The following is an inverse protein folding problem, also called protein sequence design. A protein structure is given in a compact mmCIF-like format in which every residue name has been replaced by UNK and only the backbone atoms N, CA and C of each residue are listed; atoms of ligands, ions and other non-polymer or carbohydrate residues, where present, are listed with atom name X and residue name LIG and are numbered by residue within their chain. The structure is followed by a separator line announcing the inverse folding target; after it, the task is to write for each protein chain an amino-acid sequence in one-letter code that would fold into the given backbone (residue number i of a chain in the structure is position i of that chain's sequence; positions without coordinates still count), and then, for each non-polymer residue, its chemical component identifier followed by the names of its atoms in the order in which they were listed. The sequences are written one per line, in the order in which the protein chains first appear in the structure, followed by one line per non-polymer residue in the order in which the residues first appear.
data_IF_303211023922
#
_entry.id   IF_303211023922
#
_cell.length_a   1.000
_cell.length_b   1.000
_cell.length_c   1.000
_cell.angle_alpha   90.00
_cell.angle_beta   90.00
_cell.angle_gamma   90.00
#
_symmetry.space_group_name_H-M   'P 1'
#
loop_
_entity.id
_entity.type
_entity.pdbx_description
1 polymer ?
#
# COMPACT_ATOMS: atom_id res chain seq x y z
N UNK A 1 0.14 13.55 -10.99
CA UNK A 1 1.61 13.60 -11.67
C UNK A 1 1.75 13.01 -13.51
N UNK A 2 2.57 13.77 -14.02
CA UNK A 2 3.03 13.29 -15.91
C UNK A 2 3.45 12.43 -15.78
N UNK A 3 4.02 11.67 -16.88
CA UNK A 3 4.95 10.78 -17.01
C UNK A 3 6.23 11.83 -16.80
N UNK A 4 6.99 12.84 -17.20
CA UNK A 4 7.82 13.38 -17.38
C UNK A 4 8.43 13.64 -15.94
N UNK A 5 6.87 14.37 -15.44
CA UNK A 5 7.44 14.46 -13.75
C UNK A 5 7.91 13.01 -12.65
N UNK A 6 6.64 11.74 -13.15
CA UNK A 6 7.85 10.95 -12.54
C UNK A 6 8.81 10.17 -12.82
N UNK A 7 9.22 10.83 -14.40
CA UNK A 7 10.45 10.10 -14.77
C UNK A 7 11.86 11.20 -14.02
N UNK A 8 11.71 12.00 -13.79
CA UNK A 8 12.01 13.20 -13.10
C UNK A 8 12.52 12.95 -11.84
N UNK A 9 11.48 12.21 -10.99
CA UNK A 9 11.50 11.72 -9.71
C UNK A 9 12.14 10.29 -9.50
N UNK A 10 11.94 9.57 -10.46
CA UNK A 10 12.78 8.34 -10.61
C UNK A 10 14.83 8.49 -10.71
N UNK A 11 14.43 9.23 -11.50
CA UNK A 11 16.42 9.93 -11.01
C UNK A 11 16.42 10.25 -10.24
N UNK A 12 15.99 10.68 -9.35
CA UNK A 12 16.47 11.28 -8.48
C UNK A 12 16.33 10.82 -6.99
N UNK A 13 15.25 9.21 -7.02
CA UNK A 13 15.30 8.55 -6.11
C UNK A 13 16.22 7.23 -6.51
N UNK A 14 16.75 7.07 -7.00
CA UNK A 14 16.80 5.50 -7.84
C UNK A 14 18.66 5.81 -7.02
N UNK A 15 19.55 6.41 -6.64
CA UNK A 15 20.38 6.43 -5.94
C UNK A 15 20.07 6.05 -4.05
N UNK A 16 18.93 6.10 -4.34
CA UNK A 16 18.65 5.60 -2.81
C UNK A 16 17.72 4.51 -2.49
N UNK A 17 16.99 3.94 -3.60
CA UNK A 17 16.29 2.71 -3.29
C UNK A 17 16.35 2.03 -4.71
N UNK A 18 16.06 0.60 -4.63
CA UNK A 18 15.45 -0.26 -5.79
C UNK A 18 14.31 -0.29 -5.46
N UNK A 19 13.79 0.31 -4.96
CA UNK A 19 11.81 -0.25 -4.58
C UNK A 19 10.97 0.92 -5.16
N UNK A 20 9.92 0.46 -5.60
CA UNK A 20 8.64 1.55 -5.64
C UNK A 20 7.30 1.32 -5.19
N UNK A 21 6.70 1.91 -4.90
CA UNK A 21 5.50 1.44 -4.38
C UNK A 21 4.30 2.55 -4.84
N UNK A 22 3.60 1.98 -6.14
CA UNK A 22 2.45 3.08 -6.72
C UNK A 22 1.54 2.62 -5.59
N UNK A 23 1.11 3.54 -4.82
CA UNK A 23 -0.03 4.10 -3.66
C UNK A 23 -0.13 5.55 -2.89
N UNK A 24 -0.50 5.99 -1.88
CA UNK A 24 -0.64 6.98 -1.16
C UNK A 24 -2.18 7.19 -1.13
N UNK A 25 -3.03 8.05 -1.84
CA UNK A 25 -4.31 8.57 -2.23
C UNK A 25 -4.42 7.97 -3.58
N UNK A 26 -5.83 7.59 -3.85
CA UNK A 26 -6.41 6.79 -5.03
C UNK A 26 -6.11 5.86 -5.13
N UNK A 27 -6.00 5.44 -7.07
CA UNK A 27 -5.93 4.32 -7.44
C UNK A 27 -5.31 4.30 -8.17
N UNK A 28 -3.95 3.80 -7.97
CA UNK A 28 -2.80 3.94 -9.28
C UNK A 28 -3.01 3.38 -10.66
N UNK A 29 -4.37 2.17 -10.68
CA UNK A 29 -4.52 1.44 -12.21
C UNK A 29 -5.80 2.85 -12.80
N UNK A 30 -6.04 3.69 -12.22
CA UNK A 30 -6.83 5.15 -12.86
C UNK A 30 -5.48 5.63 -13.67
N UNK A 31 -4.61 5.81 -13.32
CA UNK A 31 -3.83 6.98 -14.06
C UNK A 31 -3.65 6.50 -15.58
N UNK A 32 -4.13 7.44 -16.37
CA UNK A 32 -4.13 7.40 -17.93
C UNK A 32 -2.87 6.42 -19.36
N UNK A 33 -1.98 6.86 -18.35
CA UNK A 33 -0.77 6.77 -18.59
C UNK A 33 0.28 5.36 -17.88
N UNK A 34 -0.40 4.73 -17.40
CA UNK A 34 -0.04 3.31 -16.71
C UNK A 34 0.71 2.67 -17.60
N UNK A 35 0.78 2.57 -18.30
CA UNK A 35 2.21 2.13 -19.28
C UNK A 35 3.00 2.18 -19.59
N UNK A 36 3.22 3.90 -19.39
CA UNK A 36 4.15 4.63 -19.38
C UNK A 36 5.14 4.80 -18.18
N UNK A 37 4.64 4.61 -17.44
CA UNK A 37 4.64 5.06 -15.89
C UNK A 37 5.25 3.40 -14.88
N UNK A 38 4.62 2.62 -15.59
CA UNK A 38 6.06 0.89 -15.36
C UNK A 38 7.10 0.88 -16.10
N UNK A 39 6.62 1.14 -17.15
CA UNK A 39 8.29 1.66 -18.70
C UNK A 39 9.15 2.37 -17.87
N UNK A 40 8.80 3.42 -17.35
CA UNK A 40 10.25 4.46 -16.80
C UNK A 40 10.61 3.52 -15.51
N UNK A 41 9.80 2.96 -14.47
CA UNK A 41 9.99 2.32 -13.69
C UNK A 41 10.85 0.93 -13.79
N UNK A 42 11.10 0.09 -14.61
CA UNK A 42 11.14 -1.18 -15.16
C UNK A 42 12.36 -0.60 -15.58
N UNK A 43 12.59 0.07 -16.80
CA UNK A 43 13.67 0.74 -17.14
C UNK A 43 14.93 1.19 -16.34
N UNK A 44 14.30 1.34 -15.70
CA UNK A 44 15.66 2.26 -14.09
C UNK A 44 16.13 0.81 -13.14
N UNK A 45 15.21 -0.20 -13.52
CA UNK A 45 15.53 -1.25 -12.45
C UNK A 45 14.81 -1.41 -10.95
N UNK A 46 14.08 -0.18 -11.40
CA UNK A 46 12.99 -0.26 -9.89
C UNK A 46 12.11 -1.95 -9.38
N UNK A 47 11.73 -2.25 -8.27
CA UNK A 47 11.30 -3.60 -7.91
C UNK A 47 9.70 -2.76 -8.13
N UNK A 48 8.46 -3.17 -8.71
CA UNK A 48 8.29 -1.93 -9.10
C UNK A 48 6.34 -3.07 -7.47
N UNK A 49 6.01 -2.10 -6.46
CA UNK A 49 4.93 -2.60 -5.96
C UNK A 49 3.83 -1.28 -6.04
N UNK A 50 2.76 -2.40 -6.70
CA UNK A 50 1.31 -1.77 -6.85
C UNK A 50 0.20 -1.93 -5.33
N UNK A 51 -0.20 -0.85 -4.98
CA UNK A 51 -1.72 -1.65 -4.36
C UNK A 51 -2.76 -0.78 -4.83
N UNK A 52 -4.01 -1.67 -5.08
CA UNK A 52 -5.27 -1.41 -6.03
C UNK A 52 -6.39 -2.27 -5.01
N UNK A 53 -7.46 -1.04 -4.93
CA UNK A 53 -8.60 -1.45 -4.58
C UNK A 53 -9.21 -2.62 -5.57
N UNK A 54 -8.38 -2.90 -6.38
CA UNK A 54 -8.79 -4.35 -7.62
C UNK A 54 -9.97 -3.40 -8.52
N UNK A 55 -11.14 -2.58 -8.09
CA UNK A 55 -12.02 -2.56 -9.49
C UNK A 55 -11.79 -2.33 -10.87
N UNK A 56 -10.22 -2.23 -11.69
CA UNK A 56 -10.24 -2.12 -12.46
C UNK A 56 -8.75 -3.38 -12.97
N UNK A 57 -8.92 -4.00 -11.80
CA UNK A 57 -7.76 -5.34 -12.64
C UNK A 57 -8.38 -6.00 -14.08
N UNK A 58 -9.69 -5.90 -14.41
CA UNK A 58 -10.11 -6.53 -15.57
C UNK A 58 -9.67 -5.76 -16.84
N UNK A 59 -9.70 -4.34 -16.51
CA UNK A 59 -9.55 -3.51 -17.92
C UNK A 59 -7.86 -3.19 -17.72
N UNK A 60 -7.44 -3.27 -17.07
CA UNK A 60 -5.46 -3.28 -17.29
C UNK A 60 -5.01 -4.47 -16.92
N UNK A 61 -5.75 -5.41 -17.34
CA UNK A 61 -4.96 -7.07 -16.72
C UNK A 61 -3.65 -6.63 -18.22
N UNK A 62 -4.22 -6.83 -19.45
CA UNK A 62 -2.72 -6.97 -20.28
C UNK A 62 -2.06 -5.80 -19.79
N UNK A 63 -1.95 -5.04 -19.46
CA UNK A 63 -1.16 -3.90 -19.19
C UNK A 63 -0.45 -4.35 -18.27
N UNK A 64 -0.91 -4.74 -17.03
CA UNK A 64 0.03 -5.52 -16.00
C UNK A 64 0.75 -6.42 -16.44
N UNK A 65 0.28 -7.43 -17.39
CA UNK A 65 1.10 -8.56 -17.75
C UNK A 65 2.21 -8.40 -18.53
N UNK A 66 2.58 -7.31 -18.95
CA UNK A 66 3.07 -6.85 -20.22
C UNK A 66 4.49 -6.36 -18.93
N UNK A 67 4.70 -6.04 -17.87
CA UNK A 67 5.32 -5.27 -17.10
C UNK A 67 5.83 -6.44 -16.05
N UNK A 68 7.37 -6.32 -15.71
CA UNK A 68 7.55 -6.92 -14.47
C UNK A 68 7.28 -6.42 -13.33
N UNK A 69 6.15 -6.60 -12.53
CA UNK A 69 5.44 -6.05 -11.14
C UNK A 69 6.28 -7.33 -10.48
N UNK A 70 6.88 -6.99 -9.27
CA UNK A 70 7.20 -7.59 -7.30
C UNK A 70 6.25 -7.91 -7.33
N UNK A 71 5.12 -6.93 -6.95
CA UNK A 71 3.94 -7.59 -6.16
C UNK A 71 2.93 -6.54 -6.30
N UNK A 72 1.81 -7.39 -6.45
CA UNK A 72 0.14 -6.58 -6.38
C UNK A 72 -0.11 -6.65 -4.77
N UNK A 73 -0.74 -5.72 -4.06
CA UNK A 73 -1.79 -5.87 -2.92
C UNK A 73 -3.21 -5.44 -3.42
N UNK A 74 -4.41 -6.83 -3.28
CA UNK A 74 -5.57 -6.15 -3.54
C UNK A 74 -6.03 -5.86 -2.65
N UNK A 75 -6.58 -4.83 -2.05
CA UNK A 75 -7.34 -4.24 -0.44
C UNK A 75 -8.52 -4.83 -0.81
N UNK A 76 -9.06 -6.05 -0.51
CA UNK A 76 -10.42 -6.78 -0.91
C UNK A 76 -11.59 -5.77 -0.34
N UNK A 77 -11.23 -5.55 1.28
CA UNK A 77 -11.95 -4.68 1.85
C UNK A 77 -12.82 -3.40 1.44
N UNK A 78 -12.02 -2.81 0.56
CA UNK A 78 -12.13 -1.85 -0.06
C UNK A 78 -13.52 -1.74 -0.77
N UNK A 79 -14.08 -2.99 -1.49
CA UNK A 79 -14.74 -3.49 -2.08
C UNK A 79 -16.37 -3.44 -1.25
N UNK A 80 -16.32 -3.38 -0.11
CA UNK A 80 -17.55 -3.22 0.88
C UNK A 80 -17.96 -1.94 1.07
N UNK A 81 -17.47 -1.39 0.81
CA UNK A 81 -17.88 0.11 0.80
C UNK A 81 -18.37 0.86 -0.40
N UNK A 82 -17.79 0.25 -1.21
CA UNK A 82 -17.41 1.12 -2.70
C UNK A 82 -17.85 -0.02 -4.26
N UNK A 83 -18.67 -0.93 -3.94
CA UNK A 83 -19.24 -2.23 -4.30
C UNK A 83 -20.91 -2.45 -3.88
N UNK A 84 -21.95 -2.68 -4.87
CA UNK A 84 -22.61 -3.10 -3.92
C UNK A 84 -22.68 -4.82 -3.82
N UNK A 85 -23.39 -4.89 -2.47
CA UNK A 85 -23.60 -6.32 -2.39
C UNK A 85 -23.69 -8.15 -3.28
N UNK A 86 -25.08 -7.05 -4.01
CA UNK A 86 -25.00 -8.40 -5.04
C UNK A 86 -23.84 -8.92 -6.22
N UNK A 87 -22.81 -7.37 -6.47
CA UNK A 87 -21.87 -7.91 -7.03
C UNK A 87 -20.31 -8.04 -6.54
N UNK A 88 -20.33 -8.25 -4.83
CA UNK A 88 -19.38 -9.00 -4.70
C UNK A 88 -18.56 -10.02 -4.88
N UNK A 89 -19.60 -10.99 -5.21
CA UNK A 89 -19.30 -12.36 -5.44
C UNK A 89 -18.06 -12.81 -6.92
N UNK A 90 -18.84 -11.29 -8.17
CA UNK A 90 -18.02 -11.19 -9.35
C UNK A 90 -17.10 -10.73 -9.24
N UNK A 91 -16.42 -9.50 -8.32
CA UNK A 91 -15.84 -8.81 -7.96
C UNK A 91 -14.46 -9.48 -7.17
N UNK A 92 -14.81 -10.47 -6.84
CA UNK A 92 -13.78 -11.39 -6.02
C UNK A 92 -13.42 -12.52 -6.61
N UNK A 93 -14.16 -12.99 -7.72
CA UNK A 93 -13.62 -13.97 -8.30
C UNK A 93 -12.88 -13.39 -9.45
N UNK A 94 -13.02 -12.16 -10.16
CA UNK A 94 -12.36 -11.57 -10.71
C UNK A 94 -10.90 -11.21 -9.98
N UNK A 95 -10.96 -11.13 -9.02
CA UNK A 95 -9.70 -10.62 -8.20
C UNK A 95 -8.65 -11.50 -8.22
N UNK A 96 -9.41 -12.91 -7.83
CA UNK A 96 -8.82 -14.37 -7.35
C UNK A 96 -8.30 -14.91 -9.15
N UNK A 97 -9.11 -15.04 -9.69
CA UNK A 97 -8.60 -15.20 -11.11
C UNK A 97 -7.70 -14.39 -11.54
N UNK A 98 -7.56 -13.17 -11.59
CA UNK A 98 -6.31 -12.18 -11.79
C UNK A 98 -5.32 -12.11 -11.23
N UNK A 99 -5.08 -12.73 -9.75
CA UNK A 99 -4.66 -13.26 -9.02
C UNK A 99 -3.47 -14.40 -9.05
N UNK A 100 -4.37 -15.50 -9.64
CA UNK A 100 -3.42 -16.52 -10.28
C UNK A 100 -2.97 -16.59 -11.88
N UNK A 101 -3.26 -15.61 -12.74
CA UNK A 101 -3.16 -15.23 -13.50
C UNK A 101 -1.61 -14.63 -13.44
N UNK A 102 -1.36 -13.48 -12.75
CA UNK A 102 -0.32 -12.98 -12.40
C UNK A 102 0.63 -13.74 -11.37
N UNK A 103 0.32 -14.66 -10.77
CA UNK A 103 1.29 -15.58 -9.65
C UNK A 103 2.72 -15.61 -10.19
N UNK A 104 2.32 -16.88 -11.56
CA UNK A 104 4.16 -17.20 -11.86
C UNK A 104 5.28 -16.37 -12.21
N UNK A 105 4.91 -15.07 -12.12
CA UNK A 105 5.78 -13.63 -12.23
C UNK A 105 5.83 -12.68 -11.43
N UNK A 106 4.67 -12.77 -10.16
CA UNK A 106 4.22 -11.64 -9.06
C UNK A 106 3.89 -12.03 -8.12
N UNK A 107 4.57 -11.37 -6.84
CA UNK A 107 3.94 -11.68 -5.97
C UNK A 107 2.55 -10.88 -5.24
N UNK A 108 1.38 -11.91 -4.74
CA UNK A 108 -0.27 -11.47 -4.90
C UNK A 108 -0.11 -11.45 -3.21
N UNK A 109 -0.47 -10.10 -2.67
CA UNK A 109 -1.18 -9.74 -1.43
C UNK A 109 -2.58 -9.02 -1.37
N UNK A 110 -3.69 -10.47 -1.63
CA UNK A 110 -4.97 -10.22 -0.85
C UNK A 110 -5.30 -9.64 0.68
N UNK A 111 -5.81 -8.51 0.90
CA UNK A 111 -5.59 -7.77 1.87
C UNK A 111 -6.90 -7.86 2.20
N UNK A 112 -7.35 -8.07 3.94
CA UNK A 112 -8.63 -7.82 4.31
C UNK A 112 -8.39 -7.26 6.04
N UNK A 113 -8.00 -5.94 5.87
CA UNK A 113 -7.79 -5.23 6.59
C UNK A 113 -9.15 -4.14 7.36
N UNK A 114 -9.68 -5.07 7.53
CA UNK A 114 -11.11 -5.16 8.31
C UNK A 114 -11.85 -6.37 9.62
N UNK A 115 -10.86 -6.87 9.49
CA UNK A 115 -11.36 -8.00 10.33
C UNK A 115 -11.65 -8.20 11.73
N UNK A 116 -11.33 -6.87 12.19
CA UNK A 116 -12.27 -6.34 13.78
C UNK A 116 -13.74 -5.58 13.74
N UNK A 117 -13.76 -5.42 12.16
CA UNK A 117 -15.21 -4.48 12.02
C UNK A 117 -16.92 -5.85 12.44
N UNK A 118 -17.25 -5.10 12.94
CA UNK A 118 -18.49 -6.01 13.07
C UNK A 118 -19.68 -6.04 12.14
N UNK A 119 -19.71 -5.00 11.26
CA UNK A 119 -20.42 -4.70 10.53
C UNK A 119 -19.75 -5.30 8.83
N UNK A 120 -18.39 -5.89 8.94
CA UNK A 120 -17.91 -6.38 8.12
C UNK A 120 -18.41 -7.91 7.97
N UNK A 121 -18.92 -8.18 8.51
CA UNK A 121 -18.63 -9.87 8.97
C UNK A 121 -19.04 -10.32 7.38
N UNK A 122 -20.28 -10.22 6.73
CA UNK A 122 -20.83 -10.35 5.78
C UNK A 122 -20.40 -10.51 4.51
N UNK A 123 -18.81 -9.54 4.62
CA UNK A 123 -18.64 -9.41 2.88
C UNK A 123 -17.33 -10.69 3.46
N UNK A 124 -16.57 -10.67 4.49
CA UNK A 124 -15.81 -10.69 4.93
C UNK A 124 -15.77 -12.16 4.70
N UNK A 125 -17.16 -12.98 5.44
CA UNK A 125 -17.48 -14.51 5.41
C UNK A 125 -17.55 -15.38 3.63
N UNK A 126 -17.98 -13.77 2.84
CA UNK A 126 -18.25 -14.25 1.28
C UNK A 126 -16.60 -14.37 0.78
N UNK A 127 -16.10 -13.22 1.21
CA UNK A 127 -14.44 -13.33 0.53
C UNK A 127 -14.12 -14.50 0.94
N UNK A 128 -13.87 -15.02 2.56
CA UNK A 128 -13.32 -16.49 2.80
C UNK A 128 -14.10 -17.82 1.88
N UNK A 129 -15.34 -17.18 1.62
CA UNK A 129 -15.97 -18.43 0.92
C UNK A 129 -15.16 -18.52 -0.70
N UNK A 130 -15.09 -17.49 -1.51
CA UNK A 130 -14.37 -17.43 -2.77
C UNK A 130 -13.30 -17.93 -2.42
N UNK A 131 -12.40 -17.41 -1.43
CA UNK A 131 -11.17 -18.06 -1.45
C UNK A 131 -10.88 -19.42 -1.22
N UNK A 132 -11.33 -20.16 -0.33
CA UNK A 132 -12.15 -21.37 0.08
C UNK A 132 -12.47 -22.17 -1.31
N UNK A 133 -12.87 -21.87 -2.19
CA UNK A 133 -13.68 -22.15 -3.58
C UNK A 133 -12.31 -22.30 -4.80
N UNK A 134 -11.72 -21.17 -4.99
CA UNK A 134 -11.04 -20.88 -5.60
C UNK A 134 -9.17 -21.64 -5.46
N UNK A 135 -8.80 -21.84 -4.47
CA UNK A 135 -7.96 -22.18 -3.58
C UNK A 135 -7.91 -23.67 -3.33
N UNK A 136 -9.15 -24.30 -3.06
CA UNK A 136 -9.32 -25.81 -2.77
C UNK A 136 -9.15 -25.83 -1.30
N UNK A 137 -9.17 -25.18 -0.51
CA UNK A 137 -8.75 -24.87 1.40
C UNK A 137 -10.02 -25.23 2.11
N UNK A 138 -9.50 -25.67 3.31
CA UNK A 138 -10.26 -25.82 4.56
C UNK A 138 -10.68 -24.70 5.10
N UNK A 139 -11.41 -25.06 6.09
CA UNK A 139 -12.20 -23.47 7.05
C UNK A 139 -10.94 -23.62 8.13
N UNK A 140 -9.79 -24.39 8.45
CA UNK A 140 -8.71 -25.14 8.65
C UNK A 140 -7.80 -24.22 8.62
N UNK A 141 -7.52 -24.57 7.60
CA UNK A 141 -6.21 -23.96 6.75
C UNK A 141 -6.59 -22.29 6.55
N UNK A 142 -7.50 -21.98 6.56
CA UNK A 142 -7.49 -20.63 6.73
C UNK A 142 -7.81 -19.89 8.01
N UNK A 143 -8.40 -20.55 9.04
CA UNK A 143 -7.95 -20.01 10.42
C UNK A 143 -7.13 -19.73 11.21
N UNK A 144 -6.06 -20.53 10.37
CA UNK A 144 -4.04 -20.62 11.05
C UNK A 144 -4.18 -18.92 11.25
N UNK A 145 -3.35 -18.73 12.31
CA UNK A 145 -2.85 -17.50 12.95
C UNK A 145 -1.56 -17.19 11.75
N UNK A 146 -1.46 -15.95 11.58
CA UNK A 146 0.03 -16.12 10.71
C UNK A 146 0.88 -14.86 10.58
N UNK A 147 2.09 -14.74 11.07
CA UNK A 147 2.44 -13.21 11.19
C UNK A 147 3.40 -13.06 10.03
N UNK A 148 3.68 -11.83 10.00
CA UNK A 148 4.72 -11.32 8.86
C UNK A 148 4.10 -11.27 7.28
N UNK A 149 4.47 -12.34 6.76
CA UNK A 149 3.34 -12.03 5.28
C UNK A 149 2.07 -12.66 4.78
N UNK A 150 1.49 -13.10 6.10
CA UNK A 150 0.01 -13.65 6.24
C UNK A 150 0.16 -15.16 5.42
N UNK A 151 -1.10 -15.43 5.05
CA UNK A 151 -1.68 -17.26 4.73
C UNK A 151 -0.97 -17.28 3.53
N UNK A 152 -0.05 -18.22 3.14
CA UNK A 152 0.17 -18.81 1.77
C UNK A 152 -1.33 -19.38 1.38
N UNK A 153 -1.97 -19.14 0.19
CA UNK A 153 -2.79 -19.53 -0.24
C UNK A 153 -2.58 -20.29 -1.36
N UNK A 154 -1.75 -19.66 -2.30
CA UNK A 154 -1.21 -20.72 -3.38
C UNK A 154 0.62 -20.59 -3.44
N UNK A 155 1.12 -20.75 -4.53
CA UNK A 155 2.16 -20.14 -4.96
C UNK A 155 2.45 -18.63 -5.44
N UNK A 156 3.09 -17.76 -4.58
CA UNK A 156 2.89 -16.29 -4.61
C UNK A 156 1.60 -15.61 -4.12
N UNK A 157 1.01 -16.46 -3.83
CA UNK A 157 -0.53 -15.70 -3.58
C UNK A 157 -0.87 -15.49 -2.24
N UNK A 158 -0.91 -14.76 -1.41
CA UNK A 158 -0.59 -14.23 0.34
C UNK A 158 -2.46 -13.65 0.56
N UNK A 159 -2.88 -14.12 2.08
CA UNK A 159 -4.26 -13.80 2.23
C UNK A 159 -3.03 -12.83 3.71
N UNK A 160 -3.01 -11.19 3.52
CA UNK A 160 -3.15 -10.36 4.60
C UNK A 160 -4.37 -10.25 5.50
N UNK A 161 -4.62 -10.45 6.57
CA UNK A 161 -5.83 -9.96 8.03
C UNK A 161 -5.42 -9.22 8.49
N UNK A 162 -5.88 -8.21 8.93
CA UNK A 162 -5.25 -7.33 10.32
C UNK A 162 -7.14 -6.32 10.38
N UNK A 163 -6.80 -6.07 11.80
CA UNK A 163 -7.88 -4.69 12.15
C UNK A 163 -7.70 -3.57 11.24
N UNK A 164 -8.59 -2.48 11.77
CA UNK A 164 -8.90 -1.54 10.67
C UNK A 164 -8.15 -0.96 11.33
N UNK A 165 -7.31 0.21 10.74
CA UNK A 165 -6.78 0.95 11.37
C UNK A 165 -7.08 2.38 11.33
N UNK A 166 -7.08 3.52 12.33
CA UNK A 166 -7.46 4.64 12.08
C UNK A 166 -6.12 5.86 11.58
N UNK A 167 -6.82 6.10 10.24
CA UNK A 167 -5.76 7.40 10.12
C UNK A 167 -5.46 8.44 10.54
N UNK A 168 -4.17 8.98 10.28
CA UNK A 168 -3.92 10.38 11.17
C UNK A 168 -4.36 11.16 10.65
N UNK A 169 -5.16 11.82 12.23
CA UNK A 169 -5.61 13.05 11.97
C UNK A 169 -5.78 14.52 12.74
N UNK A 170 -5.17 15.64 11.87
CA UNK A 170 -4.45 16.38 12.37
C UNK A 170 -5.27 17.15 13.45
N UNK A 171 -6.50 17.03 13.15
CA UNK A 171 -8.03 17.79 13.63
C UNK A 171 -7.93 17.08 15.17
N UNK A 172 -7.59 16.07 15.59
CA UNK A 172 -7.29 14.97 16.92
C UNK A 172 -6.53 15.31 17.69
N UNK A 173 -6.78 15.41 18.93
CA UNK A 173 -5.85 15.55 19.98
C UNK A 173 -5.42 14.08 20.28
N UNK A 174 -3.71 12.97 20.02
CA UNK A 174 -3.41 12.02 20.07
C UNK A 174 -2.78 12.05 21.36
N UNK A 175 -3.24 10.90 22.54
CA UNK A 175 -2.15 10.53 24.17
C UNK A 175 -0.92 10.42 23.73
N UNK A 176 -0.73 9.61 22.74
CA UNK A 176 0.18 8.81 22.77
C UNK A 176 1.61 9.76 22.21
N UNK A 177 2.12 8.81 23.08
CA UNK A 177 4.11 9.85 23.46
C UNK A 177 4.42 9.10 23.01
N UNK A 178 4.74 7.74 22.86
CA UNK A 178 5.42 6.42 22.74
C UNK A 178 5.13 5.62 21.62
N UNK A 179 5.89 5.56 20.61
CA UNK A 179 5.60 4.80 19.12
C UNK A 179 6.67 4.01 18.71
N UNK A 180 6.36 3.04 17.83
CA UNK A 180 7.70 2.30 16.87
C UNK A 180 7.07 2.40 15.55
N UNK A 181 7.98 3.49 14.46
CA UNK A 181 7.70 3.12 13.55
C UNK A 181 8.71 3.58 12.63
N UNK A 182 8.60 2.47 11.51
CA UNK A 182 9.35 2.73 9.94
C UNK A 182 9.61 4.01 9.26
N UNK A 183 8.94 4.93 9.66
CA UNK A 183 8.60 6.14 8.50
C UNK A 183 10.31 6.76 8.75
N UNK A 184 10.88 7.50 7.59
CA UNK A 184 12.24 8.08 7.71
C UNK A 184 13.28 6.68 7.67
N UNK A 185 13.18 5.62 7.82
CA UNK A 185 14.15 4.69 8.03
C UNK A 185 14.15 3.58 7.03
N UNK A 186 12.65 3.39 6.37
CA UNK A 186 12.66 2.10 5.69
C UNK A 186 11.67 2.34 4.52
N UNK A 187 10.83 3.63 4.67
CA UNK A 187 10.01 4.32 3.53
C UNK A 187 10.00 5.84 3.73
N UNK A 188 9.99 6.11 2.73
CA UNK A 188 9.19 8.40 2.26
C UNK A 188 8.19 8.07 1.41
N UNK A 189 7.33 9.22 1.30
CA UNK A 189 6.28 9.23 0.30
C UNK A 189 6.86 10.74 -0.45
N UNK A 190 6.01 10.62 -1.51
CA UNK A 190 6.52 11.45 -2.46
C UNK A 190 4.64 11.65 -2.95
N UNK A 191 4.28 13.00 -2.97
CA UNK A 191 2.64 12.83 -3.46
C UNK A 191 2.82 12.87 -4.91
N UNK A 192 1.53 13.20 -5.50
CA UNK A 192 1.69 13.78 -7.14
C UNK A 192 1.85 15.23 -7.49
N UNK A 193 2.33 15.83 -6.29
CA UNK A 193 2.61 17.71 -6.51
C UNK A 193 3.98 17.35 -6.36
N UNK A 194 5.07 16.75 -5.95
CA UNK A 194 6.26 16.56 -5.25
C UNK A 194 6.58 16.89 -4.23
N UNK A 195 5.36 16.81 -3.24
CA UNK A 195 5.79 17.55 -1.71
C UNK A 195 6.50 15.75 -1.17
N UNK A 196 7.83 15.97 -0.55
CA UNK A 196 8.17 14.52 0.12
C UNK A 196 7.33 14.76 1.51
N UNK A 197 6.96 14.02 2.21
CA UNK A 197 6.87 13.20 3.34
C UNK A 197 7.01 11.68 3.88
N UNK A 198 6.88 12.09 5.61
CA UNK A 198 7.85 11.20 6.08
C UNK A 198 7.03 9.63 5.84
N UNK A 199 6.24 9.18 5.63
CA UNK A 199 5.26 8.23 5.25
C UNK A 199 4.03 8.66 4.59
N UNK A 200 3.58 7.48 4.12
CA UNK A 200 2.57 7.03 2.87
C UNK A 200 1.32 7.43 3.84
N UNK A 201 0.86 7.64 5.00
CA UNK A 201 -0.29 8.12 5.48
C UNK A 201 -0.47 9.47 5.98
N UNK A 202 0.24 10.25 5.54
CA UNK A 202 0.38 12.00 5.29
C UNK A 202 0.01 12.32 4.32
N UNK A 203 -1.07 12.42 3.75
CA UNK A 203 -1.35 12.40 2.59
C UNK A 203 -1.82 13.32 1.74
N UNK A 204 -1.95 14.35 3.12
CA UNK A 204 -2.05 16.16 2.71
C UNK A 204 -0.66 16.71 3.44
N UNK A 205 0.41 16.17 3.04
CA UNK A 205 1.62 16.78 3.48
C UNK A 205 1.68 17.71 4.94
N UNK A 206 0.94 17.29 6.10
CA UNK A 206 0.81 17.80 7.49
C UNK A 206 2.40 18.08 7.65
N UNK A 207 3.25 16.67 7.22
CA UNK A 207 4.82 16.69 7.54
C UNK A 207 5.64 17.08 6.70
N UNK A 208 5.29 17.46 5.81
CA UNK A 208 6.15 18.30 4.38
C UNK A 208 7.74 17.98 4.76
N UNK A 209 8.75 17.70 4.44
CA UNK A 209 9.49 17.65 4.31
C UNK A 209 10.48 19.08 3.54
N UNK A 210 9.76 18.59 2.28
CA UNK A 210 10.35 19.42 0.68
C UNK A 210 9.90 19.19 0.18
N UNK A 211 10.30 19.72 -1.11
CA UNK A 211 9.68 19.12 -2.49
C UNK A 211 10.59 18.58 -3.75
N UNK A 212 10.61 17.58 -3.88
CA UNK A 212 11.41 17.07 -4.96
C UNK A 212 11.96 17.53 -6.54
N UNK A 213 11.21 18.60 -6.64
CA UNK A 213 11.27 19.20 -7.69
C UNK A 213 11.89 20.36 -8.08
N UNK A 214 12.16 20.79 -6.73
CA UNK A 214 13.07 22.16 -6.50
C UNK A 214 14.39 22.00 -5.48
N UNK A 215 14.12 20.64 -4.78
CA UNK A 215 15.64 20.29 -3.67
C UNK A 215 15.73 18.76 -3.87
N UNK A 216 17.16 18.38 -3.64
CA UNK A 216 17.49 16.97 -3.90
C UNK A 216 17.20 16.30 -2.86
N UNK A 217 16.92 15.14 -3.03
CA UNK A 217 16.43 13.98 -2.15
C UNK A 217 17.38 13.85 -0.53
N UNK A 218 18.50 14.32 -1.08
CA UNK A 218 19.81 14.25 -0.33
C UNK A 218 19.19 15.28 1.18
N UNK A 219 19.29 16.20 0.27
CA UNK A 219 19.10 17.65 1.21
C UNK A 219 17.64 17.93 2.09
N UNK A 220 16.96 17.21 1.74
CA UNK A 220 15.59 16.90 2.32
C UNK A 220 15.10 16.03 3.29
N UNK A 221 16.30 14.88 3.14
CA UNK A 221 16.56 13.86 4.15
C UNK A 221 17.56 14.30 5.31
N UNK A 222 18.13 15.73 5.04
CA UNK A 222 18.94 16.59 6.29
C UNK A 222 18.51 17.51 6.91
N UNK A 223 17.63 17.46 6.60
CA UNK A 223 16.38 18.92 7.32
C UNK A 223 16.55 18.28 8.79
N UNK A 224 16.10 19.27 9.53
CA UNK A 224 16.15 19.19 10.68
C UNK A 224 15.08 18.46 11.31
N UNK A 225 13.88 18.92 10.75
CA UNK A 225 12.77 18.35 10.89
C UNK A 225 12.83 16.45 10.37
N UNK A 226 13.15 16.23 9.04
CA UNK A 226 13.28 14.99 8.69
C UNK A 226 14.61 14.02 9.99
N UNK A 227 15.15 14.65 10.44
CA UNK A 227 16.32 14.09 11.40
C UNK A 227 15.73 14.10 12.83
N UNK A 228 14.85 14.80 13.05
CA UNK A 228 14.20 14.87 14.89
C UNK A 228 12.76 13.87 14.52
N UNK A 229 12.50 13.75 13.16
CA UNK A 229 11.19 12.43 13.24
C UNK A 229 12.05 11.22 13.50
N UNK A 230 12.74 10.67 12.64
CA UNK A 230 13.71 9.91 13.05
C UNK A 230 14.11 9.50 14.06
N UNK A 231 14.97 10.33 14.41
CA UNK A 231 15.86 10.07 15.87
C UNK A 231 14.56 9.77 17.19
N UNK A 232 13.29 10.75 16.94
CA UNK A 232 12.11 10.01 18.15
C UNK A 232 12.17 9.04 17.92
N UNK A 233 11.42 8.32 16.95
CA UNK A 233 11.09 7.18 16.29
C UNK A 233 12.40 5.96 17.13
N UNK A 234 13.29 6.23 16.66
CA UNK A 234 14.67 5.25 17.69
C UNK A 234 14.39 5.46 18.60
N UNK A 235 13.95 6.84 19.12
CA UNK A 235 13.93 6.63 20.67
C UNK A 235 12.49 6.40 21.31
N UNK A 236 11.74 5.80 20.22
CA UNK A 236 9.73 5.27 20.41
C UNK A 236 9.75 6.19 21.07
N UNK A 237 9.65 7.62 20.63
CA UNK A 237 9.00 8.90 20.80
C UNK A 237 8.42 9.19 19.83
N UNK A 238 7.12 9.56 19.70
CA UNK A 238 6.59 10.82 18.58
C UNK A 238 6.90 12.23 19.16
N UNK A 239 7.40 12.92 17.48
CA UNK A 239 7.61 14.15 17.38
C UNK A 239 6.80 14.96 17.29
N UNK A 240 6.17 14.54 15.52
CA UNK A 240 4.63 15.17 15.37
C UNK A 240 3.95 15.29 16.00
N UNK A 241 2.83 15.84 15.95
CA UNK A 241 1.29 15.37 16.89
C UNK A 241 0.80 14.74 16.03
N UNK A 242 0.68 15.01 14.78
CA UNK A 242 -0.22 13.88 13.68
C UNK A 242 0.19 12.18 14.06
N UNK A 243 1.18 12.26 13.96
CA UNK A 243 1.55 10.71 14.61
C UNK A 243 1.17 10.12 15.95
N UNK A 244 0.59 11.16 16.62
CA UNK A 244 0.02 10.85 17.78
C UNK A 244 -1.43 9.88 17.90
N UNK A 245 -2.29 10.04 16.48
CA UNK A 245 -3.56 9.86 16.84
C UNK A 245 -3.13 8.50 15.49
N UNK A 246 -2.15 8.34 14.86
CA UNK A 246 -2.14 6.87 13.71
C UNK A 246 -1.87 6.12 14.49
N UNK A 247 -3.41 5.17 14.57
CA UNK A 247 -3.69 4.09 14.91
C UNK A 247 -2.68 3.10 13.90
N UNK A 248 -1.93 3.21 12.62
CA UNK A 248 -0.91 2.23 12.16
C UNK A 248 -0.14 1.29 12.97
N UNK A 249 0.80 3.00 13.70
CA UNK A 249 1.96 2.34 14.74
C UNK A 249 1.79 1.66 15.72
N UNK A 250 0.45 1.29 15.96
CA UNK A 250 -0.12 0.39 17.21
C UNK A 250 0.02 -0.97 16.79
N UNK A 251 0.08 -1.25 15.10
CA UNK A 251 -0.22 -2.83 14.67
C UNK A 251 1.55 -3.29 14.67
N UNK A 252 2.54 -2.21 14.67
CA UNK A 252 3.95 -2.89 14.76
C UNK A 252 4.48 -2.82 15.96
#
# INVERSE_FOLDING_TARGET
MSVDEFRFIVEKIRPFTSYIYLHVLGEPLLHPHLDEILSVAESNGLNINITTNGSLLQQKKEILLKHKIRQINISLHDAEENISSDKWSDYLKTALEFATIMAPTTYICLRLWNSTNENSVSFNVQCLKEITSAFNLSKEELSKETTGNGLKLAEHIFLQRSPRFEWPDKDQSGEQTRKTCYALRDHIAILSDGQVVPCCLDADANMKLGDIFTEDLADILETKKAIDIKKGFEQRKVVEPICATCGFSTLL
#
